data_IF_546536283802
#
_entry.id   IF_546536283802
#
_cell.length_a   1.000
_cell.length_b   1.000
_cell.length_c   1.000
_cell.angle_alpha   90.00
_cell.angle_beta   90.00
_cell.angle_gamma   90.00
#
_symmetry.space_group_name_H-M   'P 1'
#
loop_
_entity.id
_entity.type
_entity.pdbx_description
1 polymer ?
#
# COMPACT_ATOMS: atom_id res chain seq x y z
N UNK A 1 -8.43 12.46 7.75
CA UNK A 1 -9.04 11.29 8.39
C UNK A 1 -8.74 11.22 9.37
N UNK A 2 -7.33 11.05 10.19
CA UNK A 2 -6.85 11.23 11.60
C UNK A 2 -6.48 9.15 11.32
N UNK A 3 -6.49 8.43 10.01
CA UNK A 3 -6.25 7.33 10.41
C UNK A 3 -5.53 6.16 10.33
N UNK A 4 -3.79 7.49 9.59
CA UNK A 4 -2.25 7.46 10.14
C UNK A 4 -2.12 8.00 11.35
N UNK A 5 -1.81 6.80 12.49
CA UNK A 5 -1.70 7.68 13.72
C UNK A 5 0.59 7.59 13.37
N UNK A 6 1.33 7.65 12.67
CA UNK A 6 1.93 7.82 12.94
C UNK A 6 2.77 9.38 12.17
N UNK A 7 1.83 9.38 10.85
CA UNK A 7 2.08 11.26 10.11
C UNK A 7 0.85 11.48 10.23
N UNK A 8 0.74 12.81 9.62
CA UNK A 8 -0.75 13.82 9.38
C UNK A 8 -0.02 13.64 7.92
N UNK A 9 -1.29 13.18 6.85
CA UNK A 9 -1.16 13.01 5.49
C UNK A 9 -2.62 13.55 4.78
N UNK A 10 -2.47 14.30 3.62
CA UNK A 10 -4.02 14.34 3.25
C UNK A 10 -4.37 13.31 2.11
N UNK A 11 -3.07 12.49 1.65
CA UNK A 11 -3.33 11.34 1.12
C UNK A 11 -4.46 9.99 1.71
N UNK A 12 -4.77 9.62 0.83
CA UNK A 12 -5.72 8.06 1.30
C UNK A 12 -5.02 7.49 2.38
N UNK A 13 -5.29 6.81 3.27
CA UNK A 13 -4.69 5.97 4.07
C UNK A 13 -5.17 4.21 3.68
N UNK A 14 -4.38 3.78 3.62
CA UNK A 14 -4.63 2.43 3.45
C UNK A 14 -3.97 1.29 3.56
N UNK A 15 -4.04 -0.03 4.58
CA UNK A 15 -2.91 -0.69 5.85
C UNK A 15 -3.58 -2.21 5.13
N UNK A 16 -2.88 -3.46 5.70
CA UNK A 16 -2.72 -4.45 5.36
C UNK A 16 -2.30 -4.82 4.15
N UNK A 17 -1.26 -3.86 3.50
CA UNK A 17 -0.65 -4.06 2.33
C UNK A 17 0.50 -5.84 2.52
N UNK A 18 -0.17 -6.53 3.42
CA UNK A 18 0.49 -7.67 3.72
C UNK A 18 0.80 -8.75 2.61
N UNK A 19 -0.09 -9.27 1.59
CA UNK A 19 0.70 -9.98 0.51
C UNK A 19 0.98 -8.96 -0.97
N UNK A 20 1.60 -8.03 -1.03
CA UNK A 20 1.26 -7.28 -1.99
C UNK A 20 2.10 -8.56 -2.83
N UNK A 21 3.08 -8.89 -2.73
CA UNK A 21 3.95 -10.41 -3.38
C UNK A 21 2.96 -11.16 -3.95
N UNK A 22 1.44 -11.82 -3.70
CA UNK A 22 0.48 -12.49 -3.86
C UNK A 22 -0.07 -11.86 -4.84
N UNK A 23 -0.70 -10.17 -4.18
CA UNK A 23 -1.83 -9.31 -5.15
C UNK A 23 -1.54 -8.67 -6.19
N UNK A 24 0.14 -8.44 -6.24
CA UNK A 24 -0.17 -8.04 -7.64
C UNK A 24 0.03 -8.48 -9.17
N UNK A 25 -0.43 -10.32 -9.15
CA UNK A 25 -0.38 -11.37 -9.42
C UNK A 25 -1.85 -10.91 -9.95
N UNK A 26 -2.45 -10.87 -9.51
CA UNK A 26 -3.97 -10.82 -10.06
C UNK A 26 -4.82 -10.23 -9.18
N UNK A 27 -4.87 -9.56 -7.58
CA UNK A 27 -6.27 -8.83 -7.29
C UNK A 27 -5.57 -7.14 -7.76
N UNK A 28 -4.57 -6.62 -7.61
CA UNK A 28 -4.61 -5.31 -8.35
C UNK A 28 -4.45 -5.19 -10.01
N UNK A 29 -4.73 -6.35 -10.47
CA UNK A 29 -4.66 -6.41 -12.58
C UNK A 29 -5.97 -6.26 -12.17
N UNK A 30 -6.92 -7.01 -11.39
CA UNK A 30 -8.62 -6.78 -11.54
C UNK A 30 -8.81 -5.94 -10.89
N UNK A 31 -8.51 -5.40 -9.32
CA UNK A 31 -9.24 -4.03 -9.24
C UNK A 31 -8.99 -3.34 -10.54
N UNK A 32 -7.99 -2.81 -11.01
CA UNK A 32 -7.80 -1.91 -12.31
C UNK A 32 -8.68 -2.21 -12.97
N UNK A 33 -9.78 -3.26 -13.25
CA UNK A 33 -10.53 -3.31 -14.29
C UNK A 33 -11.93 -3.23 -13.77
N UNK A 34 -12.25 -3.30 -12.31
CA UNK A 34 -13.53 -3.66 -11.86
C UNK A 34 -13.86 -1.80 -11.41
N UNK A 35 -12.41 -1.69 -10.39
CA UNK A 35 -12.60 -0.34 -9.51
C UNK A 35 -11.59 0.50 -9.84
N UNK A 36 -10.65 0.97 -11.03
CA UNK A 36 -9.64 2.14 -10.92
C UNK A 36 -9.35 3.18 -10.28
N UNK A 37 -10.55 3.99 -9.66
CA UNK A 37 -10.90 4.44 -8.72
C UNK A 37 -9.97 4.12 -7.02
N UNK A 38 -10.40 3.23 -6.90
CA UNK A 38 -10.03 2.69 -5.74
C UNK A 38 -8.50 2.35 -5.37
N UNK A 39 -8.35 1.68 -7.13
CA UNK A 39 -6.90 1.06 -7.49
C UNK A 39 -5.93 2.38 -6.79
N UNK A 40 -6.51 3.54 -7.82
CA UNK A 40 -5.44 4.84 -7.92
C UNK A 40 -5.29 5.24 -6.16
N UNK A 41 -6.49 5.32 -5.35
CA UNK A 41 -6.13 5.72 -4.07
C UNK A 41 -5.46 4.69 -3.52
N UNK A 42 -5.41 3.80 -3.69
CA UNK A 42 -4.33 2.25 -3.09
C UNK A 42 -2.98 2.68 -3.65
N UNK A 43 -3.12 3.41 -4.86
CA UNK A 43 -1.39 3.88 -5.49
C UNK A 43 -1.21 4.75 -4.21
N UNK A 44 -1.89 6.05 -4.64
CA UNK A 44 -1.29 7.29 -3.74
C UNK A 44 -1.18 6.83 -2.33
N UNK A 45 -1.88 5.87 -1.15
CA UNK A 45 -1.32 5.52 -0.08
C UNK A 45 -0.19 4.95 -0.09
N UNK A 46 0.47 3.66 -0.85
CA UNK A 46 1.72 3.52 -1.43
C UNK A 46 3.15 4.09 -1.69
N UNK A 47 2.47 5.45 -2.35
CA UNK A 47 3.64 6.59 -2.52
C UNK A 47 3.49 7.44 -1.23
N UNK A 48 2.40 7.49 -0.50
CA UNK A 48 2.68 8.26 1.13
C UNK A 48 3.32 7.64 2.18
N UNK A 49 3.28 6.43 1.86
CA UNK A 49 4.13 5.61 2.43
C UNK A 49 5.86 5.70 2.22
N UNK A 50 5.83 5.72 1.04
CA UNK A 50 7.71 5.73 0.64
C UNK A 50 8.07 6.89 0.82
N UNK A 51 6.96 8.63 0.59
CA UNK A 51 7.63 9.70 1.01
C UNK A 51 8.04 9.57 2.65
N UNK A 52 7.61 9.25 3.25
CA UNK A 52 7.76 9.23 5.11
C UNK A 52 8.82 7.97 5.43
N UNK A 53 8.46 6.85 4.61
CA UNK A 53 9.61 6.03 5.23
C UNK A 53 10.67 5.45 4.74
N UNK A 54 10.50 5.97 2.91
CA UNK A 54 12.17 6.20 2.11
C UNK A 54 12.03 4.54 1.10
N UNK A 55 11.05 3.91 1.37
CA UNK A 55 11.08 2.72 0.59
C UNK A 55 9.74 2.43 0.43
N UNK A 56 9.20 1.73 -0.58
CA UNK A 56 8.04 1.25 -1.17
C UNK A 56 7.72 0.06 0.27
N UNK A 57 6.66 -0.49 1.01
CA UNK A 57 6.30 -1.75 1.20
C UNK A 57 6.49 -2.79 0.40
N UNK A 58 7.46 -3.77 0.84
CA UNK A 58 7.19 -5.00 0.63
C UNK A 58 5.64 -5.80 1.20
N UNK A 59 5.89 -5.36 2.29
CA UNK A 59 4.62 -5.80 2.87
C UNK A 59 4.32 -4.81 4.32
N UNK A 60 3.19 -4.68 4.77
CA UNK A 60 3.12 -3.32 5.85
C UNK A 60 1.30 -3.96 6.19
N UNK A 61 1.50 -3.94 7.69
CA UNK A 61 0.09 -4.38 8.45
C UNK A 61 0.67 -3.72 9.80
N UNK A 62 -0.59 -3.06 10.02
CA UNK A 62 -0.41 -2.77 11.65
C UNK A 62 0.67 -1.28 12.08
N UNK A 63 0.34 -0.83 11.09
CA UNK A 63 1.77 0.26 11.32
C UNK A 63 3.06 -0.03 11.15
N UNK A 64 3.44 -1.43 10.57
CA UNK A 64 4.46 -2.12 11.08
C UNK A 64 5.31 -2.18 9.68
N UNK A 65 6.74 -2.46 9.62
CA UNK A 65 7.04 -3.13 8.36
C UNK A 65 7.55 -4.45 8.24
N UNK A 66 6.53 -4.81 7.35
CA UNK A 66 7.00 -6.22 6.87
C UNK A 66 8.34 -6.22 5.90
N UNK A 67 9.37 -7.16 6.27
CA UNK A 67 10.41 -7.78 5.44
C UNK A 67 10.36 -8.79 4.27
N UNK A 68 9.27 -9.39 4.70
CA UNK A 68 8.50 -11.02 4.03
C UNK A 68 8.68 -10.94 2.70
N UNK A 69 9.21 -12.02 1.98
CA UNK A 69 8.78 -12.42 0.49
C UNK A 69 9.53 -11.88 -0.45
N UNK A 70 10.23 -11.30 -0.44
CA UNK A 70 11.38 -11.04 -0.57
C UNK A 70 11.65 -10.31 -2.30
N UNK A 71 10.53 -9.33 -2.12
CA UNK A 71 10.47 -8.41 -3.20
C UNK A 71 10.48 -7.04 -3.18
N UNK A 72 9.81 -5.86 -3.98
CA UNK A 72 9.23 -5.35 -4.38
C UNK A 72 8.48 -4.02 -5.05
N UNK A 73 7.20 -5.12 -4.72
CA UNK A 73 6.07 -5.43 -5.39
C UNK A 73 4.83 -4.82 -5.12
N UNK A 74 5.10 -3.49 -4.08
CA UNK A 74 4.77 -2.20 -4.62
C UNK A 74 4.45 -1.89 -5.57
#
# INVERSE_FOLDING_TARGET
TGENPLWASSEPYYDSFYCLWDSFRAQHPLITLMDPHSQTLMVRGLIDIYRHEGKLPDCRMSFCQGWTQGGSNA
#
